data_IF_069305308898
#
_entry.id   IF_069305308898
#
_cell.length_a   1.000
_cell.length_b   1.000
_cell.length_c   1.000
_cell.angle_alpha   90.00
_cell.angle_beta   90.00
_cell.angle_gamma   90.00
#
_symmetry.space_group_name_H-M   'P 1'
#
loop_
_entity.id
_entity.type
_entity.pdbx_description
1 polymer ?
#
# COMPACT_ATOMS: atom_id res chain seq x y z
N UNK A 1 -7.38 -4.18 -17.56
CA UNK A 1 -8.39 -2.39 -17.52
C UNK A 1 -7.93 -1.82 -16.62
N UNK A 2 -7.52 -0.52 -17.45
CA UNK A 2 -7.23 0.61 -15.78
C UNK A 2 -8.53 0.93 -15.98
N UNK A 3 -8.62 1.69 -14.94
CA UNK A 3 -9.71 2.71 -14.65
C UNK A 3 -8.96 4.50 -15.38
N UNK A 4 -10.55 5.41 -15.44
CA UNK A 4 -9.76 6.53 -15.96
C UNK A 4 -9.44 7.13 -13.62
N UNK A 5 -9.12 8.31 -14.04
CA UNK A 5 -8.73 9.22 -12.86
C UNK A 5 -9.71 9.94 -12.38
N UNK A 6 -9.81 10.74 -10.96
CA UNK A 6 -10.72 11.69 -10.95
C UNK A 6 -10.22 12.77 -10.79
N UNK A 7 -10.28 14.49 -9.68
CA UNK A 7 -9.76 15.25 -9.98
C UNK A 7 -8.71 14.93 -8.37
N UNK A 8 -8.71 13.98 -7.76
CA UNK A 8 -7.78 13.38 -6.98
C UNK A 8 -6.58 12.41 -7.62
N UNK A 9 -6.57 12.79 -8.61
CA UNK A 9 -5.34 11.60 -9.38
C UNK A 9 -5.22 10.00 -8.94
N UNK A 10 -6.34 9.87 -8.45
CA UNK A 10 -6.51 8.12 -7.98
C UNK A 10 -7.93 7.71 -8.62
N UNK A 11 -8.34 6.40 -8.71
CA UNK A 11 -9.35 5.38 -9.18
C UNK A 11 -10.46 6.33 -9.27
N UNK A 12 -10.89 6.15 -10.26
CA UNK A 12 -12.44 7.29 -10.28
C UNK A 12 -13.39 5.66 -9.87
N UNK A 13 -14.55 6.13 -8.56
CA UNK A 13 -14.97 5.13 -8.36
C UNK A 13 -16.22 4.64 -9.36
N UNK A 14 -16.61 5.71 -10.08
CA UNK A 14 -17.87 5.86 -10.94
C UNK A 14 -17.59 5.18 -12.45
N UNK A 15 -16.08 5.41 -12.66
CA UNK A 15 -15.45 4.64 -13.91
C UNK A 15 -15.19 2.92 -13.25
N UNK A 16 -14.63 2.78 -12.15
CA UNK A 16 -14.46 1.80 -11.75
C UNK A 16 -15.63 0.51 -11.74
N UNK A 17 -16.96 1.12 -11.32
CA UNK A 17 -17.96 0.05 -11.77
C UNK A 17 -18.72 -0.08 -12.92
N UNK A 18 -18.37 1.08 -13.74
CA UNK A 18 -18.73 0.48 -15.27
C UNK A 18 -17.53 -0.85 -15.83
N UNK A 19 -16.69 -0.73 -15.28
CA UNK A 19 -15.29 -1.59 -15.98
C UNK A 19 -15.61 -3.05 -15.40
N UNK A 20 -16.05 -3.19 -14.22
CA UNK A 20 -16.19 -4.25 -13.68
C UNK A 20 -17.31 -5.25 -14.53
N UNK A 21 -16.28 -6.52 -14.76
CA UNK A 21 -16.60 -7.76 -15.30
C UNK A 21 -16.49 -9.05 -14.67
N UNK A 22 -17.18 -10.57 -15.17
CA UNK A 22 -16.63 -11.51 -14.47
C UNK A 22 -15.42 -11.82 -15.07
N UNK A 23 -14.66 -11.45 -15.81
CA UNK A 23 -12.89 -11.83 -15.73
C UNK A 23 -11.84 -10.86 -14.67
N UNK A 24 -12.83 -9.95 -14.06
CA UNK A 24 -12.53 -9.03 -13.06
C UNK A 24 -12.06 -9.71 -11.38
N UNK A 25 -10.83 -9.92 -11.55
CA UNK A 25 -10.10 -10.68 -10.06
C UNK A 25 -9.95 -10.10 -9.10
N UNK A 26 -9.15 -8.41 -9.25
CA UNK A 26 -8.70 -7.44 -7.80
C UNK A 26 -8.94 -6.07 -8.36
N UNK A 27 -9.68 -5.41 -7.61
CA UNK A 27 -9.65 -3.94 -7.99
C UNK A 27 -8.07 -3.68 -7.00
N UNK A 28 -7.51 -2.90 -7.39
CA UNK A 28 -6.08 -1.89 -7.23
C UNK A 28 -5.71 -0.63 -7.10
N UNK A 29 -6.66 0.20 -6.30
CA UNK A 29 -6.86 1.72 -6.21
C UNK A 29 -4.81 1.84 -5.75
N UNK A 30 -4.55 2.91 -6.19
CA UNK A 30 -3.31 2.87 -6.02
C UNK A 30 -3.95 4.29 -4.93
N UNK A 31 -2.73 4.84 -3.73
CA UNK A 31 -2.76 5.92 -2.96
C UNK A 31 -2.20 7.09 -3.64
N UNK A 32 -2.28 7.88 -5.06
CA UNK A 32 -0.87 8.62 -5.69
C UNK A 32 -0.88 9.83 -5.20
N UNK A 33 0.81 9.73 -4.87
CA UNK A 33 1.97 11.01 -4.30
C UNK A 33 1.06 11.07 -2.49
N UNK A 34 0.37 10.24 -2.14
CA UNK A 34 -0.01 10.45 -0.83
C UNK A 34 -1.23 10.74 -0.20
N UNK A 35 -2.05 10.95 -1.58
CA UNK A 35 -3.06 11.03 -1.35
C UNK A 35 -3.99 10.02 -1.69
N UNK A 36 -5.17 9.77 -0.35
CA UNK A 36 -6.02 8.33 -0.16
C UNK A 36 -7.18 8.20 -1.49
N UNK A 37 -7.14 7.42 -2.43
CA UNK A 37 -8.07 7.26 -3.38
C UNK A 37 -9.45 6.83 -2.10
N UNK A 38 -10.31 6.86 -2.97
CA UNK A 38 -12.13 7.13 -2.41
C UNK A 38 -12.10 5.73 -1.61
N UNK A 39 -11.65 4.98 -0.57
CA UNK A 39 -11.70 3.67 -0.62
C UNK A 39 -12.95 3.16 0.19
N UNK A 40 -13.85 4.05 1.30
CA UNK A 40 -15.21 3.92 1.28
C UNK A 40 -15.85 3.37 -0.11
N UNK A 41 -15.69 4.44 -1.14
CA UNK A 41 -16.45 3.73 -2.16
C UNK A 41 -16.24 2.34 -3.09
N UNK A 42 -14.76 2.50 -3.15
CA UNK A 42 -14.04 1.16 -3.36
C UNK A 42 -14.65 0.17 -2.90
N UNK A 43 -14.07 0.30 -2.21
CA UNK A 43 -14.64 -1.25 -0.77
C UNK A 43 -16.18 -1.78 -1.03
N UNK A 44 -17.21 -0.88 -0.70
CA UNK A 44 -18.63 -1.19 -1.47
C UNK A 44 -18.51 -1.95 -2.43
N UNK A 45 -17.96 -1.48 -3.51
CA UNK A 45 -17.76 -2.10 -4.58
C UNK A 45 -17.24 -3.20 -5.05
N UNK A 46 -16.12 -3.69 -4.44
CA UNK A 46 -15.83 -4.42 -4.38
C UNK A 46 -15.91 -5.68 -3.95
N UNK A 47 -17.01 -5.38 -2.31
CA UNK A 47 -17.97 -6.33 -1.57
C UNK A 47 -19.23 -6.81 -2.56
N UNK A 48 -20.17 -5.42 -3.01
CA UNK A 48 -21.02 -5.89 -3.69
C UNK A 48 -20.89 -6.45 -5.17
N UNK A 49 -19.56 -6.90 -5.39
CA UNK A 49 -19.13 -7.74 -6.70
C UNK A 49 -18.37 -8.82 -6.28
N UNK A 50 -18.26 -9.51 -4.79
CA UNK A 50 -17.46 -10.04 -4.29
C UNK A 50 -15.84 -10.44 -5.13
N UNK A 51 -15.33 -9.39 -5.29
CA UNK A 51 -13.70 -9.04 -5.95
C UNK A 51 -13.08 -8.58 -4.65
N UNK A 52 -11.61 -9.32 -4.34
CA UNK A 52 -10.62 -8.48 -3.41
C UNK A 52 -10.29 -6.99 -3.47
N UNK A 53 -10.02 -6.14 -2.70
CA UNK A 53 -9.35 -5.03 -2.91
C UNK A 53 -7.69 -5.13 -2.59
N UNK A 54 -6.94 -4.86 -3.14
CA UNK A 54 -5.20 -4.28 -2.91
C UNK A 54 -5.08 -3.24 -2.56
N UNK A 55 -5.14 -2.35 -1.62
CA UNK A 55 -4.63 -1.25 -1.57
C UNK A 55 -3.27 -1.14 -2.01
N UNK A 56 -2.68 -0.31 -2.87
CA UNK A 56 -1.50 -0.12 -3.31
C UNK A 56 -1.03 1.61 -2.93
N UNK A 57 -0.58 1.44 -1.36
CA UNK A 57 -0.16 1.88 -0.41
C UNK A 57 1.82 2.59 -0.46
N UNK A 58 2.07 2.24 -1.77
CA UNK A 58 3.32 2.50 -1.74
C UNK A 58 4.16 4.03 -1.62
N UNK A 59 3.39 5.05 -1.75
CA UNK A 59 3.52 6.15 -1.80
C UNK A 59 2.59 7.29 -0.95
N UNK A 60 1.65 6.51 0.20
CA UNK A 60 0.98 6.83 1.03
C UNK A 60 1.06 6.36 2.80
N UNK A 61 2.51 5.57 2.76
CA UNK A 61 2.69 5.60 4.22
C UNK A 61 2.37 6.96 5.49
N UNK A 62 1.42 6.47 6.33
CA UNK A 62 1.23 7.48 6.99
C UNK A 62 -0.22 8.20 6.78
N UNK A 63 -0.54 8.19 5.45
CA UNK A 63 -1.63 8.28 5.13
C UNK A 63 -3.52 7.93 5.62
N UNK A 64 -4.26 8.41 6.39
CA UNK A 64 -5.72 8.27 6.77
C UNK A 64 -6.21 8.35 5.86
N UNK A 65 -8.07 7.57 6.00
CA UNK A 65 -9.39 7.82 5.77
C UNK A 65 -10.50 7.85 6.43
N UNK A 66 -10.99 8.36 7.41
CA UNK A 66 -11.54 8.22 8.50
C UNK A 66 -10.68 7.82 9.90
N UNK A 67 -9.47 8.77 10.40
CA UNK A 67 -8.74 7.96 11.01
C UNK A 67 -7.78 6.93 11.31
N UNK A 68 -8.06 6.07 10.00
CA UNK A 68 -7.19 4.79 9.62
C UNK A 68 -6.60 4.87 8.75
N UNK A 69 -5.21 4.46 8.87
CA UNK A 69 -4.19 4.23 8.08
C UNK A 69 -4.68 3.48 6.51
N UNK A 70 -4.12 3.68 5.52
CA UNK A 70 -4.16 3.56 4.24
C UNK A 70 -3.29 2.42 4.43
N UNK A 71 -3.74 1.03 3.43
CA UNK A 71 -3.13 0.08 3.26
C UNK A 71 -3.43 -0.97 4.46
N UNK A 72 -4.15 -0.18 5.16
CA UNK A 72 -5.26 -1.43 5.64
C UNK A 72 -6.81 -1.42 6.07
N UNK A 73 -6.99 -0.44 4.95
CA UNK A 73 -8.31 -0.31 4.40
C UNK A 73 -9.40 -1.84 3.92
N UNK A 74 -8.81 -2.41 3.36
CA UNK A 74 -9.17 -3.16 2.46
C UNK A 74 -8.40 -5.05 2.96
N UNK A 75 -8.76 -5.80 2.29
CA UNK A 75 -8.54 -7.29 2.51
C UNK A 75 -7.02 -7.09 2.14
N UNK A 76 -5.90 -6.54 1.44
CA UNK A 76 -4.70 -6.57 1.46
C UNK A 76 -4.28 -5.26 1.35
N UNK A 77 -2.87 -4.65 1.88
CA UNK A 77 -2.09 -3.67 1.36
C UNK A 77 -0.75 -3.57 1.09
N UNK A 78 0.06 -3.25 0.15
CA UNK A 78 1.52 -2.74 -0.12
C UNK A 78 2.00 -1.55 0.44
N UNK A 79 3.06 -1.60 0.27
CA UNK A 79 4.16 -0.50 1.04
C UNK A 79 5.06 -1.00 0.64
N UNK A 80 6.02 0.42 -0.82
CA UNK A 80 7.21 0.24 -0.86
C UNK A 80 8.44 0.73 0.18
N UNK A 81 9.36 0.05 0.12
CA UNK A 81 10.55 1.03 0.84
C UNK A 81 12.05 1.06 0.03
N UNK A 82 11.81 1.61 -1.39
CA UNK A 82 12.48 1.68 -2.25
C UNK A 82 13.14 3.25 -2.12
N UNK A 83 14.80 3.56 -2.58
CA UNK A 83 14.85 4.30 -1.82
C UNK A 83 14.82 5.87 -2.32
N UNK A 84 13.59 6.39 -2.85
CA UNK A 84 13.32 6.93 -3.43
C UNK A 84 11.43 7.40 -2.34
N UNK A 85 11.73 6.35 -1.42
CA UNK A 85 10.08 6.70 -0.36
C UNK A 85 10.37 7.79 0.44
N UNK A 86 9.67 8.01 1.61
CA UNK A 86 9.57 8.51 2.25
C UNK A 86 10.21 7.92 3.90
N UNK A 87 10.38 6.75 3.91
CA UNK A 87 11.48 5.66 4.64
C UNK A 87 11.56 4.53 3.33
N UNK A 88 13.02 4.44 3.73
CA UNK A 88 13.68 3.56 2.92
C UNK A 88 14.58 2.15 3.33
N UNK A 89 14.50 1.30 2.53
CA UNK A 89 15.55 0.30 3.24
C UNK A 89 16.40 0.12 2.09
N UNK A 90 16.91 1.11 1.21
CA UNK A 90 17.29 0.69 -0.31
C UNK A 90 16.50 0.65 -1.24
N UNK A 91 16.28 -1.11 -1.04
CA UNK A 91 15.09 -1.89 -1.63
C UNK A 91 14.45 -2.55 -0.63
N UNK A 92 12.91 -2.78 -0.47
CA UNK A 92 11.92 -3.64 -0.11
C UNK A 92 10.64 -2.92 -0.17
N UNK A 93 9.67 -4.12 0.52
CA UNK A 93 8.42 -3.48 0.46
C UNK A 93 7.59 -3.77 1.69
N UNK A 94 6.70 -3.99 2.20
CA UNK A 94 5.95 -5.28 3.38
C UNK A 94 4.54 -5.15 1.95
N UNK A 95 4.07 -6.68 2.58
CA UNK A 95 2.37 -6.38 2.32
C UNK A 95 1.77 -6.74 4.13
N UNK A 96 0.52 -6.45 3.98
CA UNK A 96 -0.20 -6.06 5.11
C UNK A 96 -1.95 -7.54 4.53
N UNK A 97 -1.80 -8.18 5.18
CA UNK A 97 -3.33 -8.86 4.82
C UNK A 97 -4.22 -9.03 6.20
N UNK A 98 -5.56 -8.60 5.82
CA UNK A 98 -6.61 -8.68 6.97
C UNK A 98 -6.77 -10.16 7.55
N UNK A 99 -6.61 -11.14 6.72
CA UNK A 99 -6.64 -12.50 7.10
C UNK A 99 -5.73 -13.34 7.28
N UNK A 100 -5.42 -14.06 8.51
CA UNK A 100 -4.19 -14.49 9.00
C UNK A 100 -3.76 -15.37 8.01
N UNK A 101 -5.02 -16.68 7.46
CA UNK A 101 -4.05 -17.20 6.28
C UNK A 101 -4.03 -17.10 5.20
N UNK A 102 -4.26 -15.89 4.98
CA UNK A 102 -3.79 -14.91 3.43
C UNK A 102 -2.31 -14.63 3.62
N UNK A 103 -1.99 -14.16 5.11
CA UNK A 103 -0.77 -13.37 5.34
C UNK A 103 -0.12 -14.77 5.68
N UNK A 104 -0.29 -15.63 5.97
CA UNK A 104 0.36 -17.11 6.10
C UNK A 104 1.00 -17.55 4.63
N UNK A 105 -0.21 -17.40 4.07
CA UNK A 105 0.20 -17.99 2.18
C UNK A 105 1.39 -16.42 1.78
N UNK A 106 1.46 -15.37 1.43
CA UNK A 106 1.79 -14.71 1.34
C UNK A 106 3.29 -15.00 2.09
N UNK A 107 3.36 -15.12 3.58
CA UNK A 107 4.32 -15.81 4.00
C UNK A 107 5.40 -16.47 3.29
N UNK A 108 4.66 -17.81 3.28
CA UNK A 108 4.83 -18.85 2.20
C UNK A 108 5.55 -18.65 0.99
N UNK A 109 4.78 -18.04 0.21
CA UNK A 109 5.36 -17.50 -1.16
C UNK A 109 6.58 -16.19 -1.29
N UNK A 110 7.00 -15.41 -0.43
CA UNK A 110 7.86 -14.61 -0.17
C UNK A 110 8.90 -15.16 0.10
N UNK A 111 8.90 -16.58 0.75
CA UNK A 111 10.17 -17.63 0.96
C UNK A 111 9.91 -19.05 0.50
N UNK A 112 9.96 -18.83 -0.58
CA UNK A 112 10.45 -20.30 -1.71
C UNK A 112 9.10 -21.52 -1.10
N UNK A 113 8.36 -21.09 -0.52
CA UNK A 113 6.82 -22.04 -0.54
C UNK A 113 7.23 -22.80 0.96
N UNK A 114 8.28 -22.13 1.81
CA UNK A 114 8.40 -22.87 3.45
C UNK A 114 7.37 -22.52 4.07
N UNK A 115 6.84 -23.32 4.97
CA UNK A 115 6.15 -23.00 5.77
C UNK A 115 6.36 -22.68 7.05
N UNK A 116 7.84 -22.41 7.42
CA UNK A 116 8.75 -22.16 8.31
C UNK A 116 8.58 -22.29 10.09
N UNK A 117 7.85 -23.40 9.88
CA UNK A 117 7.41 -24.38 11.57
C UNK A 117 9.13 -24.61 12.73
N UNK A 118 8.68 -23.38 13.61
CA UNK A 118 9.43 -22.86 14.55
C UNK A 118 10.37 -24.76 15.22
N UNK A 119 9.66 -25.43 15.31
CA UNK A 119 10.15 -27.29 15.88
C UNK A 119 11.03 -27.63 14.61
N UNK A 120 11.16 -27.24 13.38
CA UNK A 120 12.16 -27.89 11.94
C UNK A 120 12.97 -27.01 12.12
N UNK A 121 14.50 -27.47 11.41
CA UNK A 121 14.93 -26.68 10.93
C UNK A 121 14.51 -26.56 9.05
N UNK A 122 15.32 -25.40 8.94
CA UNK A 122 14.84 -24.76 7.59
C UNK A 122 15.33 -25.70 6.79
N UNK A 123 14.11 -25.95 5.33
CA UNK A 123 14.60 -27.09 4.21
C UNK A 123 14.24 -28.39 4.74
N UNK A 124 13.98 -28.31 6.36
CA UNK A 124 13.27 -30.02 6.27
C UNK A 124 11.28 -29.87 6.34
N UNK A 125 10.98 -28.45 6.50
CA UNK A 125 9.92 -28.31 6.64
C UNK A 125 9.19 -28.64 4.85
N UNK A 126 8.31 -29.20 4.85
CA UNK A 126 7.71 -28.90 3.09
C UNK A 126 6.89 -28.06 2.82
N UNK A 127 7.18 -27.87 1.58
CA UNK A 127 6.84 -26.65 0.83
C UNK A 127 5.25 -26.52 0.74
N UNK A 128 4.22 -25.56 1.13
CA UNK A 128 2.92 -25.56 1.21
C UNK A 128 2.64 -25.03 0.19
N UNK A 129 3.50 -24.06 -1.04
CA UNK A 129 3.14 -24.10 -2.38
C UNK A 129 4.40 -23.46 -2.90
N UNK A 130 4.23 -23.34 -4.75
CA UNK A 130 5.37 -22.26 -5.34
C UNK A 130 5.43 -21.14 -4.63
N UNK A 131 7.03 -20.84 -3.91
CA UNK A 131 6.78 -19.48 -3.73
C UNK A 131 8.60 -18.86 -4.74
N UNK A 132 8.94 -17.94 -4.16
CA UNK A 132 10.25 -17.34 -4.50
C UNK A 132 10.88 -16.40 -3.60
N UNK A 133 12.17 -16.42 -3.69
CA UNK A 133 13.19 -15.77 -2.78
C UNK A 133 12.71 -13.88 -2.73
N UNK A 134 12.09 -13.14 -2.20
CA UNK A 134 11.36 -12.23 -1.94
C UNK A 134 11.82 -11.94 -0.31
N UNK A 135 12.84 -12.44 0.41
CA UNK A 135 12.93 -12.25 1.78
C UNK A 135 14.28 -10.57 2.25
N UNK A 136 13.40 -10.07 2.66
CA UNK A 136 14.24 -8.83 2.73
C UNK A 136 15.67 -9.47 3.92
N UNK A 137 16.62 -8.75 3.21
CA UNK A 137 17.94 -8.58 4.52
C UNK A 137 17.59 -8.34 5.40
N UNK A 138 18.63 -9.03 6.16
CA UNK A 138 18.65 -8.36 8.48
C UNK A 138 19.25 -7.31 8.17
N UNK A 139 20.07 -6.92 7.23
CA UNK A 139 20.70 -5.21 7.29
C UNK A 139 19.30 -4.51 6.86
N UNK A 140 18.79 -4.81 6.21
CA UNK A 140 17.90 -3.97 5.42
C UNK A 140 17.03 -3.70 6.64
N UNK A 141 16.35 -4.56 7.18
CA UNK A 141 15.31 -4.88 8.12
C UNK A 141 16.21 -4.24 9.35
N UNK A 142 16.87 -3.99 9.47
CA UNK A 142 17.47 -3.31 10.93
C UNK A 142 17.48 -1.46 10.29
N UNK A 143 17.35 -1.40 9.31
CA UNK A 143 18.19 0.04 8.56
C UNK A 143 16.44 0.33 8.58
N UNK A 144 15.32 -0.31 7.99
CA UNK A 144 13.90 0.11 8.14
C UNK A 144 13.27 0.41 9.90
N UNK A 145 13.82 -0.43 10.53
CA UNK A 145 13.58 -0.25 12.20
C UNK A 145 14.05 1.03 12.59
N UNK A 146 14.81 1.77 12.47
CA UNK A 146 15.75 2.86 11.96
C UNK A 146 14.85 3.56 11.99
N UNK A 147 14.64 3.60 10.55
CA UNK A 147 13.28 4.77 9.43
C UNK A 147 12.43 4.71 10.12
N UNK A 148 11.63 3.12 10.37
CA UNK A 148 10.07 3.83 11.22
C UNK A 148 10.22 4.48 12.66
N UNK A 149 11.46 4.32 13.30
CA UNK A 149 11.00 4.90 14.70
C UNK A 149 11.46 6.75 14.24
N UNK A 150 11.96 7.19 13.00
CA UNK A 150 12.25 8.29 12.71
C UNK A 150 10.86 9.09 12.18
N UNK A 151 10.11 8.20 11.38
CA UNK A 151 9.00 8.39 10.59
C UNK A 151 7.88 9.63 11.24
N UNK A 152 7.26 9.54 12.34
CA UNK A 152 7.04 10.54 13.03
C UNK A 152 7.32 12.15 12.39
N UNK A 153 8.67 12.16 12.76
CA UNK A 153 9.22 13.49 12.73
C UNK A 153 9.71 13.84 11.23
N UNK A 154 10.01 12.97 10.27
CA UNK A 154 9.91 12.98 8.85
C UNK A 154 8.69 13.45 8.64
N UNK A 155 6.99 12.65 8.88
CA UNK A 155 6.34 12.67 8.23
C UNK A 155 5.57 14.38 8.54
N UNK A 156 5.84 14.84 9.97
CA UNK A 156 5.67 16.10 10.20
C UNK A 156 6.48 17.03 9.27
N UNK A 157 7.73 16.96 9.54
CA UNK A 157 8.67 17.94 8.40
C UNK A 157 7.90 18.03 7.35
N UNK A 158 7.80 17.30 6.62
CA UNK A 158 7.61 16.61 5.22
C UNK A 158 6.01 17.58 5.04
N UNK A 159 5.13 17.08 6.05
CA UNK A 159 4.21 18.41 6.27
C UNK A 159 3.79 19.74 6.44
N UNK A 160 4.85 20.37 7.27
CA UNK A 160 5.39 21.82 7.77
C UNK A 160 6.41 22.51 6.18
N UNK A 161 6.69 21.56 5.65
CA UNK A 161 7.29 22.19 4.12
C UNK A 161 6.80 22.43 3.09
N UNK A 162 5.68 21.29 2.85
CA UNK A 162 4.17 20.77 2.01
C UNK A 162 3.24 22.22 2.36
N UNK A 163 3.05 22.92 3.58
CA UNK A 163 2.09 23.72 4.10
C UNK A 163 2.93 25.16 3.35
N UNK A 164 4.09 25.40 4.10
CA UNK A 164 4.86 26.49 3.55
C UNK A 164 4.58 26.59 2.41
N UNK A 165 5.35 25.78 1.17
CA UNK A 165 5.40 25.46 0.04
C UNK A 165 4.07 27.04 -0.91
N UNK A 166 2.98 26.02 -0.22
CA UNK A 166 1.73 25.89 -0.99
C UNK A 166 1.50 27.43 -0.63
N UNK A 167 1.57 28.47 0.58
CA UNK A 167 1.44 29.28 0.79
C UNK A 167 2.03 30.29 0.29
N UNK A 168 3.61 29.86 -0.38
CA UNK A 168 4.50 31.00 -1.44
C UNK A 168 3.88 30.49 -2.74
N UNK A 169 3.13 29.61 -3.30
CA UNK A 169 2.29 29.83 -4.79
C UNK A 169 1.57 29.86 -4.45
N UNK A 170 1.35 31.64 -5.20
CA UNK A 170 0.33 32.00 -5.77
C UNK A 170 0.20 32.37 -6.66
N UNK A 171 -0.15 31.74 -7.71
CA UNK A 171 -0.44 32.17 -9.35
C UNK A 171 -1.79 31.74 -10.00
N UNK A 172 -2.15 31.98 -10.15
CA UNK A 172 -4.03 32.01 -11.05
C UNK A 172 -3.88 30.85 -11.77
N UNK A 173 -2.89 30.52 -12.64
CA UNK A 173 -3.04 28.68 -13.39
C UNK A 173 -2.44 27.46 -12.95
N UNK A 174 -2.12 28.11 -11.37
CA UNK A 174 -1.72 26.83 -10.54
C UNK A 174 -2.89 26.61 -9.51
N UNK A 175 -3.51 24.92 -10.03
CA UNK A 175 -4.18 24.90 -9.01
C UNK A 175 -3.84 23.23 -8.33
N UNK A 176 -3.94 23.85 -6.64
CA UNK A 176 -3.65 22.37 -6.22
C UNK A 176 -4.13 21.66 -6.08
N UNK A 177 -4.15 20.25 -6.22
CA UNK A 177 -4.69 18.35 -6.20
C UNK A 177 -5.65 18.53 -4.92
N UNK A 178 -6.98 18.46 -5.30
CA UNK A 178 -7.80 18.05 -4.19
C UNK A 178 -7.43 16.91 -3.35
N UNK A 179 -7.61 17.29 -2.57
CA UNK A 179 -7.36 16.18 -1.01
C UNK A 179 -8.93 16.20 -0.05
N UNK A 180 -8.90 14.73 -0.14
CA UNK A 180 -10.23 14.83 0.68
C UNK A 180 -9.82 14.32 2.15
N UNK A 181 -10.33 15.43 2.84
CA UNK A 181 -10.06 14.95 4.30
C UNK A 181 -10.44 13.98 5.11
#
# INVERSE_FOLDING_TARGET
>A
VFTDIDDTLNMCPKNLESLISKKTKAIIPVHMLGVPAEMVLINRIGKRNKIPVVEDACEAIGAKVAGKYVGGLSEFGVFSFDFGKMITTGEGGALFSKKKSDGKNARMYHDHGHKNIPSLPRGLDHAGLIGFNYRMTEISGAFGKVQLKKFPSILSDSKKRYHALKKFINHKEIQFRHVTS
#
